data_IF_771037423691
#
_entry.id   IF_771037423691
#
_cell.length_a   1.000
_cell.length_b   1.000
_cell.length_c   1.000
_cell.angle_alpha   90.00
_cell.angle_beta   90.00
_cell.angle_gamma   90.00
#
_symmetry.space_group_name_H-M   'P 1'
#
loop_
_entity.id
_entity.type
_entity.pdbx_description
1 polymer ?
#
# COMPACT_ATOMS: atom_id res chain seq x y z
N UNK A 1 -11.94 5.53 -6.98
CA UNK A 1 -13.43 5.06 -6.72
C UNK A 1 -14.33 5.76 -6.09
N UNK A 2 -15.27 6.19 -7.05
CA UNK A 2 -16.17 6.79 -6.82
C UNK A 2 -17.71 5.66 -6.34
N UNK A 3 -17.61 6.04 -4.99
CA UNK A 3 -18.61 5.62 -4.48
C UNK A 3 -19.73 6.59 -4.75
N UNK A 4 -21.04 6.39 -5.44
CA UNK A 4 -22.34 7.32 -5.45
C UNK A 4 -22.82 7.29 -3.76
N UNK A 5 -22.32 8.21 -2.73
CA UNK A 5 -22.58 7.92 -1.18
C UNK A 5 -24.18 8.90 -1.15
N UNK A 6 -25.52 8.38 -1.36
CA UNK A 6 -26.42 9.58 -1.25
C UNK A 6 -26.57 9.40 0.62
N UNK A 7 -26.62 10.48 1.04
CA UNK A 7 -26.50 10.91 2.40
C UNK A 7 -26.07 10.45 3.44
N UNK A 8 -24.51 10.10 3.38
CA UNK A 8 -23.84 9.44 4.77
C UNK A 8 -23.67 10.56 6.05
N UNK A 9 -23.60 10.32 6.70
CA UNK A 9 -22.72 10.90 8.06
C UNK A 9 -21.56 10.36 8.25
N UNK A 10 -20.54 11.60 7.74
CA UNK A 10 -19.21 11.75 8.34
C UNK A 10 -18.87 11.46 10.18
N UNK A 11 -19.45 12.28 10.41
CA UNK A 11 -19.44 12.01 11.69
C UNK A 11 -20.85 13.13 12.61
N UNK A 12 -20.81 12.75 13.79
CA UNK A 12 -22.03 13.69 13.73
C UNK A 12 -22.38 15.03 13.78
N UNK A 13 -21.38 15.96 13.36
CA UNK A 13 -21.32 17.36 12.84
C UNK A 13 -21.57 17.44 11.27
N UNK A 14 -21.13 16.63 10.76
CA UNK A 14 -21.15 16.76 9.23
C UNK A 14 -21.90 15.68 7.88
N UNK A 15 -22.29 15.77 6.93
CA UNK A 15 -23.19 15.02 6.14
C UNK A 15 -22.58 15.82 4.65
N UNK A 16 -22.11 14.42 4.28
CA UNK A 16 -21.83 14.52 2.91
C UNK A 16 -22.76 14.39 1.98
N UNK A 17 -23.01 15.32 1.04
CA UNK A 17 -24.05 15.67 0.24
C UNK A 17 -24.29 14.30 -0.92
N UNK A 18 -25.45 13.88 -1.57
CA UNK A 18 -25.48 12.97 -2.48
C UNK A 18 -24.53 12.87 -3.53
N UNK A 19 -24.08 12.01 -4.49
CA UNK A 19 -23.19 11.98 -5.14
C UNK A 19 -22.09 12.90 -5.41
N UNK A 20 -21.53 13.40 -4.43
CA UNK A 20 -20.23 13.05 -4.01
C UNK A 20 -19.30 12.90 -4.08
N UNK A 21 -17.81 12.97 -4.88
CA UNK A 21 -16.73 12.10 -4.86
C UNK A 21 -15.76 11.82 -3.17
N UNK A 22 -15.54 10.78 -3.19
CA UNK A 22 -14.71 10.89 -2.06
C UNK A 22 -13.15 10.12 -2.91
N UNK A 23 -12.45 10.86 -2.45
CA UNK A 23 -10.64 10.10 -3.13
C UNK A 23 -10.10 9.84 -1.63
N UNK A 24 -9.70 8.42 -1.08
CA UNK A 24 -9.13 8.11 0.02
C UNK A 24 -7.37 8.05 -0.70
N UNK A 25 -6.58 8.85 -0.18
CA UNK A 25 -5.07 8.96 -0.43
C UNK A 25 -4.31 7.93 0.09
N UNK A 26 -4.51 6.49 -0.21
CA UNK A 26 -3.97 5.35 0.30
C UNK A 26 -2.10 5.67 0.51
N UNK A 27 -1.83 6.45 -0.14
CA UNK A 27 -0.20 6.68 -0.28
C UNK A 27 0.00 7.42 1.38
N UNK A 28 -1.00 8.26 1.76
CA UNK A 28 -1.08 8.88 2.95
C UNK A 28 -1.27 7.98 4.02
N UNK A 29 -2.35 7.34 3.90
CA UNK A 29 -2.84 6.04 4.60
C UNK A 29 -1.96 5.39 5.72
N UNK A 30 -1.27 4.92 4.99
CA UNK A 30 0.38 3.84 4.81
C UNK A 30 1.32 4.50 5.22
N UNK A 31 1.85 5.50 5.24
CA UNK A 31 2.56 6.73 6.21
C UNK A 31 2.11 7.20 6.56
N UNK A 32 0.95 7.57 7.47
CA UNK A 32 0.42 8.53 8.50
C UNK A 32 1.40 8.18 10.03
N UNK A 33 2.31 8.91 10.18
CA UNK A 33 3.23 8.59 11.86
C UNK A 33 2.16 8.45 12.63
N UNK A 34 0.96 8.91 12.90
CA UNK A 34 0.00 8.56 13.81
C UNK A 34 -0.62 7.28 14.21
N UNK A 35 -0.53 6.55 12.84
CA UNK A 35 -0.47 5.19 12.64
C UNK A 35 0.03 4.29 12.57
N UNK A 36 1.57 4.67 12.21
CA UNK A 36 2.55 3.38 11.45
C UNK A 36 3.82 4.05 12.66
N UNK A 37 3.51 5.40 13.40
CA UNK A 37 4.99 5.34 14.28
C UNK A 37 5.69 6.58 13.49
N UNK A 38 6.65 6.89 14.21
CA UNK A 38 7.70 8.16 14.06
C UNK A 38 8.34 7.40 12.62
N UNK A 39 8.79 6.43 11.92
CA UNK A 39 9.92 5.92 11.30
C UNK A 39 8.82 5.10 10.33
N UNK A 40 7.77 5.72 10.34
CA UNK A 40 6.65 5.16 8.93
C UNK A 40 6.80 5.10 7.44
N UNK A 41 7.62 6.02 7.30
CA UNK A 41 8.79 5.75 5.66
C UNK A 41 9.49 4.85 5.46
N UNK A 42 10.14 4.17 6.60
CA UNK A 42 10.87 2.90 6.99
C UNK A 42 10.39 1.95 6.07
N UNK A 43 10.92 1.35 5.54
CA UNK A 43 10.55 -0.01 5.36
C UNK A 43 10.92 -1.24 6.53
N UNK A 44 9.63 -1.81 7.12
CA UNK A 44 9.89 -2.62 8.45
C UNK A 44 8.94 -3.84 8.18
N UNK A 45 9.28 -5.08 7.88
CA UNK A 45 7.91 -5.78 7.41
C UNK A 45 7.67 -6.58 9.15
N UNK A 46 8.21 -6.57 9.93
CA UNK A 46 7.85 -6.61 11.41
C UNK A 46 6.60 -5.90 11.91
N UNK A 47 6.58 -4.92 11.00
CA UNK A 47 5.19 -4.04 11.26
C UNK A 47 3.73 -5.33 10.99
N UNK A 48 4.23 -6.02 10.45
CA UNK A 48 2.92 -7.30 10.01
C UNK A 48 3.22 -8.60 10.93
N UNK A 49 4.23 -8.40 11.84
CA UNK A 49 3.64 -9.87 12.89
C UNK A 49 2.47 -9.61 13.38
N UNK A 50 1.93 -11.32 14.00
CA UNK A 50 0.71 -10.60 14.36
C UNK A 50 0.43 -9.70 15.73
N UNK A 51 0.96 -9.98 16.64
CA UNK A 51 1.58 -8.86 18.08
C UNK A 51 0.91 -7.33 17.29
N UNK A 52 1.77 -7.14 16.64
CA UNK A 52 1.66 -5.61 15.64
C UNK A 52 0.72 -5.32 15.01
N UNK A 53 0.00 -6.11 14.23
CA UNK A 53 -1.80 -6.18 13.78
C UNK A 53 -2.94 -5.96 14.79
N UNK A 54 -2.86 -6.60 15.87
CA UNK A 54 -4.16 -7.01 16.67
C UNK A 54 -4.46 -5.58 17.38
N UNK A 55 -3.22 -4.46 17.34
CA UNK A 55 -3.66 -3.52 17.90
C UNK A 55 -3.71 -2.15 16.60
N UNK A 56 -3.98 -2.50 15.32
CA UNK A 56 -3.65 -1.62 14.24
C UNK A 56 -5.33 -1.93 13.59
N UNK A 57 -5.87 -0.51 13.46
CA UNK A 57 -7.31 -0.25 13.06
C UNK A 57 -7.49 -1.36 11.30
N UNK A 58 -7.95 -2.14 11.11
CA UNK A 58 -8.32 -2.88 10.40
C UNK A 58 -8.15 -2.37 8.85
N UNK A 59 -8.60 -0.82 9.25
CA UNK A 59 -8.56 0.20 7.66
C UNK A 59 -7.11 0.29 7.67
N UNK A 60 -6.49 1.17 8.48
CA UNK A 60 -5.26 1.22 8.88
C UNK A 60 -4.31 0.45 6.71
N UNK A 61 -4.52 -0.12 6.83
CA UNK A 61 -3.50 -1.34 5.65
C UNK A 61 -4.55 -1.23 4.95
N UNK A 62 -4.63 -1.00 3.44
CA UNK A 62 -5.69 -1.17 2.08
C UNK A 62 -5.10 -1.82 0.91
N UNK A 63 -3.69 -2.02 0.67
CA UNK A 63 -2.99 -2.39 -0.55
C UNK A 63 -4.02 -2.98 -1.73
N UNK A 64 -5.36 -3.35 -1.47
CA UNK A 64 -6.17 -3.99 -2.46
C UNK A 64 -7.65 -3.37 -2.17
N UNK A 65 -7.41 -2.13 -1.44
CA UNK A 65 -9.27 -1.89 -0.92
C UNK A 65 -9.54 -2.35 -0.39
N UNK A 66 -10.80 -2.48 0.56
CA UNK A 66 -11.61 -3.39 1.66
C UNK A 66 -12.99 -3.01 0.78
N UNK A 67 -13.53 -4.27 1.67
CA UNK A 67 -15.53 -4.35 1.35
C UNK A 67 -15.71 -4.50 0.32
N UNK A 68 -16.71 -4.62 -0.11
CA UNK A 68 -17.62 -5.87 -1.82
C UNK A 68 -17.19 -5.18 -3.00
N UNK A 69 -16.48 -3.94 -2.65
CA UNK A 69 -15.16 -3.35 -4.09
C UNK A 69 -14.01 -3.56 -3.52
N UNK A 70 -13.45 -4.65 -3.00
CA UNK A 70 -12.31 -4.78 -2.89
C UNK A 70 -11.86 -5.63 -4.41
N UNK A 71 -10.33 -5.48 -4.40
CA UNK A 71 -10.17 -6.00 -5.75
C UNK A 71 -10.17 -7.62 -5.79
N UNK A 72 -10.95 -7.68 -6.90
CA UNK A 72 -11.21 -9.73 -7.67
C UNK A 72 -9.78 -10.00 -7.30
N UNK A 73 -8.92 -10.02 -7.52
CA UNK A 73 -7.61 -10.06 -7.85
C UNK A 73 -6.75 -10.59 -6.42
N UNK A 74 -7.04 -10.08 -5.37
CA UNK A 74 -6.34 -9.84 -4.09
C UNK A 74 -5.92 -11.35 -3.91
N UNK A 75 -6.41 -12.39 -4.07
CA UNK A 75 -5.53 -13.88 -3.69
C UNK A 75 -4.84 -14.42 -4.61
N UNK A 76 -5.13 -14.14 -6.13
CA UNK A 76 -4.21 -14.27 -7.44
C UNK A 76 -2.44 -13.40 -6.75
N UNK A 77 -3.23 -12.24 -6.30
CA UNK A 77 -1.87 -11.10 -6.51
C UNK A 77 -0.94 -11.76 -5.54
N UNK A 78 -1.76 -12.17 -3.81
CA UNK A 78 -0.81 -12.70 -2.77
C UNK A 78 -0.06 -13.82 -3.32
N UNK A 79 -0.54 -14.93 -4.19
CA UNK A 79 0.02 -16.04 -4.12
C UNK A 79 1.29 -15.87 -5.23
N UNK A 80 0.83 -14.99 -5.98
CA UNK A 80 2.01 -14.89 -7.74
C UNK A 80 3.03 -14.09 -7.14
N UNK A 81 3.06 -12.92 -5.98
CA UNK A 81 4.06 -12.15 -5.54
C UNK A 81 4.82 -12.93 -4.20
N UNK A 82 4.22 -14.00 -3.38
CA UNK A 82 4.89 -14.76 -2.39
C UNK A 82 5.97 -15.92 -3.38
N UNK A 83 5.54 -16.32 -4.41
CA UNK A 83 6.46 -17.36 -5.20
C UNK A 83 7.03 -16.66 -6.02
N UNK A 84 7.13 -15.58 -6.92
CA UNK A 84 7.90 -15.04 -7.59
C UNK A 84 9.42 -14.44 -6.63
N UNK A 85 8.89 -14.14 -5.24
CA UNK A 85 9.86 -13.88 -4.28
C UNK A 85 10.65 -14.71 -3.88
N UNK A 86 9.79 -15.89 -3.53
CA UNK A 86 10.72 -17.26 -3.02
C UNK A 86 12.06 -17.41 -4.17
N UNK A 87 11.09 -17.71 -5.42
CA UNK A 87 11.87 -17.89 -6.75
C UNK A 87 13.53 -17.13 -7.09
N UNK A 88 12.68 -15.74 -6.51
CA UNK A 88 14.06 -14.73 -7.01
C UNK A 88 15.21 -14.98 -5.40
N UNK A 89 14.80 -14.79 -4.68
CA UNK A 89 15.67 -14.83 -3.01
C UNK A 89 16.04 -16.04 -3.10
N UNK A 90 15.73 -17.12 -3.21
CA UNK A 90 16.21 -18.28 -3.50
C UNK A 90 17.33 -18.86 -3.99
N UNK A 91 17.67 -17.69 -5.92
CA UNK A 91 18.47 -17.85 -6.64
C UNK A 91 19.64 -17.01 -7.23
N UNK A 92 18.59 -15.48 -6.66
CA UNK A 92 19.49 -14.09 -6.67
C UNK A 92 19.74 -13.03 -5.67
N UNK A 93 20.50 -13.21 -5.45
CA UNK A 93 21.16 -12.06 -4.37
C UNK A 93 20.84 -10.46 -5.44
N UNK A 94 19.41 -9.90 -5.15
CA UNK A 94 19.73 -8.01 -5.64
C UNK A 94 20.39 -7.59 -4.78
N UNK A 95 20.90 -6.37 -6.06
CA UNK A 95 21.72 -5.37 -5.33
C UNK A 95 21.31 -3.69 -6.21
N UNK A 96 20.95 -2.88 -5.81
CA UNK A 96 20.72 -1.29 -6.53
C UNK A 96 21.72 -0.57 -6.00
N UNK A 97 21.78 1.18 -6.75
CA UNK A 97 22.40 1.72 -6.34
C UNK A 97 21.51 2.68 -5.95
N UNK A 98 20.41 2.52 -6.01
CA UNK A 98 18.84 3.56 -6.33
C UNK A 98 18.58 3.52 -4.67
N UNK A 99 18.54 4.62 -3.97
CA UNK A 99 18.13 4.90 -2.49
C UNK A 99 16.72 5.42 -2.28
N UNK A 100 16.19 5.46 -1.16
CA UNK A 100 14.98 5.74 -1.30
C UNK A 100 14.61 7.39 -1.53
N UNK A 101 15.69 8.13 -0.93
CA UNK A 101 15.44 9.30 -0.92
C UNK A 101 15.67 10.04 -2.89
N UNK A 102 16.15 9.02 -3.25
CA UNK A 102 16.54 9.57 -5.26
C UNK A 102 15.11 8.92 -5.96
N UNK A 103 14.40 8.29 -5.15
CA UNK A 103 12.92 7.36 -6.19
C UNK A 103 12.16 8.82 -5.73
N UNK A 104 11.74 9.15 -7.66
CA UNK A 104 10.88 10.31 -8.02
C UNK A 104 9.47 9.53 -8.73
N UNK A 105 8.76 9.18 -7.73
CA UNK A 105 7.19 8.95 -7.99
C UNK A 105 5.87 10.11 -8.65
N UNK A 106 5.48 9.14 -9.75
CA UNK A 106 4.31 9.88 -10.43
C UNK A 106 3.05 9.01 -10.27
N UNK A 107 2.00 9.92 -9.52
CA UNK A 107 0.71 9.32 -8.84
C UNK A 107 -0.10 9.32 -10.20
N UNK A 108 -0.68 8.21 -10.92
CA UNK A 108 -1.64 7.92 -12.08
C UNK A 108 -2.61 6.83 -11.63
N UNK A 109 -3.57 6.08 -12.51
CA UNK A 109 -3.64 4.62 -12.38
C UNK A 109 -3.13 3.83 -11.47
N UNK A 110 -1.94 3.80 -11.90
CA UNK A 110 -0.30 3.08 -10.71
C UNK A 110 0.48 4.17 -10.68
N UNK A 111 0.85 3.48 -9.61
CA UNK A 111 2.59 4.22 -8.70
C UNK A 111 3.27 4.24 -9.58
N UNK A 112 4.11 5.34 -10.55
CA UNK A 112 5.48 4.65 -10.96
C UNK A 112 6.68 5.40 -10.79
N UNK A 113 7.58 4.89 -11.05
CA UNK A 113 8.98 5.22 -10.65
C UNK A 113 9.68 5.67 -12.01
N UNK A 114 10.11 7.17 -11.49
CA UNK A 114 10.35 8.15 -12.96
C UNK A 114 11.67 7.68 -13.48
N UNK A 115 12.19 7.73 -12.44
CA UNK A 115 14.20 7.63 -12.60
C UNK A 115 14.48 6.18 -12.61
N UNK A 116 13.59 5.27 -13.38
CA UNK A 116 13.62 3.56 -13.50
C UNK A 116 14.23 3.27 -12.54
N UNK A 117 14.38 1.40 -12.41
CA UNK A 117 14.76 0.83 -10.90
C UNK A 117 16.06 -0.37 -11.32
N UNK A 118 17.30 0.35 -11.47
CA UNK A 118 18.47 -0.22 -11.84
C UNK A 118 18.32 -1.08 -10.53
N UNK A 119 18.52 -2.54 -11.33
CA UNK A 119 18.28 -3.60 -10.51
C UNK A 119 19.67 -4.89 -10.97
N UNK A 120 20.88 -5.26 -10.10
CA UNK A 120 21.24 -5.90 -10.35
C UNK A 120 20.93 -7.75 -9.93
N UNK A 121 21.21 -8.95 -10.69
CA UNK A 121 20.95 -9.61 -10.24
C UNK A 121 22.18 -11.05 -9.74
N UNK A 122 22.42 -11.19 -8.92
CA UNK A 122 23.99 -12.08 -8.55
C UNK A 122 23.44 -13.68 -8.30
N UNK A 123 23.86 -14.48 -8.85
CA UNK A 123 23.76 -16.00 -8.30
C UNK A 123 24.15 -16.57 -7.16
N UNK A 124 23.21 -16.66 -6.05
CA UNK A 124 23.66 -16.97 -4.87
C UNK A 124 24.43 -18.67 -4.98
#
# INVERSE_FOLDING_TARGET
MVAGLRGWRASDKHTIPADSQILINFHHLHRNPSTWGPDADKFNPDRFLPENCTQRHPYAFLPFSAGPRNCIGLRYAWHSLKIIMVHVLRRYRLRTTLTMDQIKIRFSVVTRILNGCPISLEER
#
